data_IF_331668408145
#
_entry.id   IF_331668408145
#
_cell.length_a   1.000
_cell.length_b   1.000
_cell.length_c   1.000
_cell.angle_alpha   90.00
_cell.angle_beta   90.00
_cell.angle_gamma   90.00
#
_symmetry.space_group_name_H-M   'P 1'
#
loop_
_entity.id
_entity.type
_entity.pdbx_description
1 polymer ?
#
# COMPACT_ATOMS: atom_id res chain seq x y z
N UNK A 1 -26.81 -18.61 -12.37
CA UNK A 1 -26.32 -17.51 -12.24
C UNK A 1 -24.49 -17.67 -12.55
N UNK A 2 -24.40 -17.51 -14.06
CA UNK A 2 -22.77 -17.52 -14.37
C UNK A 2 -21.89 -16.51 -13.59
N UNK A 3 -20.94 -17.26 -13.03
CA UNK A 3 -19.93 -16.34 -11.86
C UNK A 3 -19.84 -15.33 -13.18
N UNK A 4 -19.88 -14.11 -12.72
CA UNK A 4 -19.36 -12.82 -13.41
C UNK A 4 -17.70 -12.78 -13.14
N UNK A 5 -16.54 -13.39 -14.26
CA UNK A 5 -15.31 -13.29 -13.95
C UNK A 5 -14.94 -11.77 -12.75
N UNK A 6 -14.33 -11.77 -12.02
CA UNK A 6 -13.61 -10.96 -11.02
C UNK A 6 -12.50 -10.19 -12.47
N UNK A 7 -12.87 -9.75 -13.23
CA UNK A 7 -12.11 -8.57 -14.11
C UNK A 7 -11.40 -7.55 -13.21
N UNK A 8 -10.50 -7.27 -12.45
CA UNK A 8 -9.68 -6.36 -12.70
C UNK A 8 -9.61 -5.53 -13.50
N UNK A 9 -10.44 -4.74 -13.73
CA UNK A 9 -10.22 -3.61 -14.69
C UNK A 9 -9.50 -2.10 -13.67
N UNK A 10 -8.55 -1.44 -15.05
CA UNK A 10 -7.94 -0.59 -14.75
C UNK A 10 -8.82 0.72 -14.94
N UNK A 11 -9.50 1.64 -14.22
CA UNK A 11 -10.63 2.35 -14.81
C UNK A 11 -9.73 3.56 -14.94
N UNK A 12 -9.02 4.64 -16.11
CA UNK A 12 -8.35 5.46 -16.70
C UNK A 12 -9.42 6.30 -17.86
N UNK A 13 -9.62 7.42 -18.25
CA UNK A 13 -10.28 7.92 -19.73
C UNK A 13 -9.02 6.74 -20.72
N UNK A 14 -7.87 7.30 -20.53
CA UNK A 14 -6.96 6.65 -21.35
C UNK A 14 -7.06 5.37 -21.79
N UNK A 15 -7.57 4.38 -21.59
CA UNK A 15 -7.78 3.40 -21.26
C UNK A 15 -9.24 3.18 -21.89
N UNK A 16 -9.87 4.16 -22.08
CA UNK A 16 -11.85 4.02 -22.74
C UNK A 16 -12.45 3.33 -21.38
N UNK A 17 -11.86 3.30 -19.97
CA UNK A 17 -12.57 2.71 -18.92
C UNK A 17 -13.11 3.29 -18.06
N UNK A 18 -12.68 4.91 -18.37
CA UNK A 18 -13.70 6.16 -17.61
C UNK A 18 -13.90 7.25 -18.28
N UNK A 19 -14.61 7.98 -18.01
CA UNK A 19 -14.95 9.30 -18.89
C UNK A 19 -13.89 10.31 -18.95
N UNK A 20 -13.71 11.03 -19.84
CA UNK A 20 -12.39 12.08 -19.95
C UNK A 20 -12.83 12.33 -21.13
N UNK A 21 -12.01 13.70 -21.27
CA UNK A 21 -12.62 14.97 -22.17
C UNK A 21 -11.22 14.96 -23.04
N UNK A 22 -11.37 15.17 -24.84
CA UNK A 22 -10.35 15.80 -25.28
C UNK A 22 -9.01 15.05 -25.47
N UNK A 23 -7.85 16.18 -24.77
CA UNK A 23 -6.23 14.62 -24.39
C UNK A 23 -6.46 13.93 -23.75
N UNK A 24 -7.21 13.68 -22.19
CA UNK A 24 -7.30 12.84 -21.96
C UNK A 24 -7.55 10.99 -22.39
N UNK A 25 -8.75 11.42 -23.14
CA UNK A 25 -8.81 9.74 -24.30
C UNK A 25 -7.54 9.23 -25.10
N UNK A 26 -7.54 8.36 -25.35
CA UNK A 26 -6.47 7.65 -26.22
C UNK A 26 -6.20 8.23 -27.53
N UNK A 27 -4.71 8.86 -27.85
CA UNK A 27 -4.43 9.45 -29.06
C UNK A 27 -3.40 8.82 -30.18
N UNK A 28 -3.32 9.12 -31.09
CA UNK A 28 -2.08 9.31 -31.97
C UNK A 28 -0.36 9.64 -31.17
N UNK A 29 -1.02 10.38 -30.12
CA UNK A 29 0.27 10.92 -29.52
C UNK A 29 0.53 9.82 -27.84
N UNK A 30 -0.40 9.37 -27.65
CA UNK A 30 -0.95 8.62 -26.59
C UNK A 30 0.42 7.79 -26.28
N UNK A 31 1.18 7.32 -24.97
CA UNK A 31 2.04 6.40 -24.65
C UNK A 31 2.31 5.40 -23.64
N UNK A 32 3.11 4.37 -23.02
CA UNK A 32 2.79 3.95 -22.19
C UNK A 32 3.03 4.68 -21.10
N UNK A 33 4.30 5.51 -21.05
CA UNK A 33 4.38 6.26 -19.69
C UNK A 33 3.63 7.05 -19.28
N UNK A 34 2.43 7.77 -20.32
CA UNK A 34 1.33 8.74 -19.79
C UNK A 34 0.57 7.57 -18.98
N UNK A 35 -0.09 6.63 -19.14
CA UNK A 35 -0.68 5.70 -18.48
C UNK A 35 -0.38 5.44 -17.18
N UNK A 36 1.27 5.28 -17.15
CA UNK A 36 2.08 4.61 -16.22
C UNK A 36 1.72 6.04 -14.79
N UNK A 37 1.89 7.06 -15.79
CA UNK A 37 1.70 8.43 -14.37
C UNK A 37 0.53 8.60 -14.28
N UNK A 38 -0.64 8.33 -15.22
CA UNK A 38 -1.70 8.43 -14.85
C UNK A 38 -2.28 7.59 -13.95
N UNK A 39 -1.82 5.74 -13.46
CA UNK A 39 -1.91 5.13 -12.90
C UNK A 39 -1.18 5.84 -11.31
N UNK A 40 -0.45 6.42 -11.39
CA UNK A 40 0.63 7.08 -10.11
C UNK A 40 0.06 8.11 -9.94
N UNK A 41 -0.65 9.24 -10.65
CA UNK A 41 -1.62 10.17 -9.90
C UNK A 41 -3.01 10.23 -9.51
N UNK A 42 -3.37 9.48 -10.29
CA UNK A 42 -5.11 9.28 -10.64
C UNK A 42 -5.61 8.37 -9.62
N UNK A 43 -4.89 6.82 -9.28
CA UNK A 43 -5.11 6.10 -8.73
C UNK A 43 -4.35 5.51 -7.44
N UNK A 44 -3.35 5.72 -7.36
CA UNK A 44 -2.16 5.49 -6.18
C UNK A 44 -2.06 7.22 -5.56
N UNK A 45 -3.56 7.63 -4.99
CA UNK A 45 -3.49 8.83 -4.40
C UNK A 45 -3.37 8.77 -2.95
N UNK A 46 -3.10 9.77 -2.23
CA UNK A 46 -3.17 9.13 -0.46
C UNK A 46 -4.77 10.05 0.06
N UNK A 47 -5.53 9.61 -1.23
CA UNK A 47 -7.11 9.78 -0.04
C UNK A 47 -7.97 8.70 -1.56
N UNK A 48 -8.15 7.87 -1.40
CA UNK A 48 -8.21 6.79 -2.38
C UNK A 48 -10.00 6.83 -2.75
N UNK A 49 -10.56 7.17 -1.26
CA UNK A 49 -12.26 7.35 -1.36
C UNK A 49 -12.50 8.17 -2.00
N UNK A 50 -11.85 9.40 -2.31
CA UNK A 50 -12.47 10.52 -3.10
C UNK A 50 -12.81 9.96 -4.49
N UNK A 51 -11.63 9.17 -4.93
CA UNK A 51 -11.95 8.57 -6.67
C UNK A 51 -13.15 8.17 -6.98
N UNK A 52 -13.73 7.71 -6.15
CA UNK A 52 -15.16 7.24 -6.31
C UNK A 52 -16.23 8.10 -7.05
N UNK A 53 -16.75 8.51 -7.85
CA UNK A 53 -17.73 9.80 -8.63
C UNK A 53 -18.70 9.47 -7.14
N UNK A 54 -18.89 10.99 -7.02
CA UNK A 54 -19.83 11.68 -5.87
C UNK A 54 -19.23 11.78 -4.71
N UNK A 55 -18.27 11.13 -4.47
CA UNK A 55 -17.53 11.08 -2.82
C UNK A 55 -16.74 12.72 -2.62
N UNK A 56 -16.10 13.04 -3.89
CA UNK A 56 -15.98 14.62 -3.98
C UNK A 56 -16.48 15.53 -3.20
N UNK A 57 -17.80 15.32 -3.57
CA UNK A 57 -19.19 16.60 -2.94
C UNK A 57 -19.45 16.27 -1.57
N UNK A 58 -18.78 15.39 -0.93
CA UNK A 58 -18.89 15.48 0.54
C UNK A 58 -17.32 16.00 1.32
N UNK A 59 -16.53 16.11 0.40
CA UNK A 59 -15.26 16.61 0.97
C UNK A 59 -15.18 18.03 2.02
N UNK A 60 -14.57 17.74 3.47
CA UNK A 60 -14.94 18.48 4.50
C UNK A 60 -15.93 18.13 5.14
N UNK A 61 -16.78 17.05 4.98
CA UNK A 61 -18.31 16.28 6.61
C UNK A 61 -17.14 16.02 6.60
N UNK A 62 -17.35 15.51 9.03
CA UNK A 62 -16.72 14.86 9.59
C UNK A 62 -17.27 13.17 9.10
N UNK A 63 -18.15 13.09 7.94
CA UNK A 63 -18.74 11.77 7.99
C UNK A 63 -17.57 11.10 6.48
N UNK A 64 -17.15 12.19 5.54
CA UNK A 64 -16.06 11.43 4.81
C UNK A 64 -14.98 11.69 5.05
N UNK A 65 -14.40 12.35 6.18
CA UNK A 65 -13.40 12.11 6.85
C UNK A 65 -12.92 10.81 7.47
N UNK A 66 -14.13 10.15 7.96
CA UNK A 66 -14.77 8.78 9.11
C UNK A 66 -14.09 8.32 7.95
N UNK A 67 -15.10 8.20 6.67
CA UNK A 67 -14.77 6.82 5.57
C UNK A 67 -13.88 6.91 4.83
N UNK A 68 -13.11 8.11 4.58
CA UNK A 68 -11.70 8.24 4.04
C UNK A 68 -10.90 7.43 4.99
N UNK A 69 -10.90 7.67 6.20
CA UNK A 69 -9.63 7.50 7.20
C UNK A 69 -10.20 5.72 7.11
N UNK A 70 -11.23 5.12 6.90
CA UNK A 70 -11.47 3.82 6.89
C UNK A 70 -11.04 2.94 5.95
N UNK A 71 -11.52 3.77 4.59
CA UNK A 71 -10.70 3.53 3.42
C UNK A 71 -9.36 3.04 3.33
N UNK A 72 -9.03 3.96 4.21
CA UNK A 72 -7.09 4.08 3.79
C UNK A 72 -6.76 2.69 5.08
N UNK A 73 -7.33 2.35 5.84
CA UNK A 73 -7.13 1.09 6.84
C UNK A 73 -7.07 -0.18 6.59
N UNK A 74 -8.13 -0.30 5.11
CA UNK A 74 -8.57 -0.84 4.41
C UNK A 74 -7.44 -1.17 3.70
N UNK A 75 -6.95 -0.39 2.70
CA UNK A 75 -5.84 0.01 1.87
C UNK A 75 -4.89 -0.73 1.85
N UNK A 76 -4.30 -0.07 3.41
CA UNK A 76 -3.10 -0.35 3.79
C UNK A 76 -2.83 -1.96 4.02
N UNK A 77 -4.28 -2.31 4.50
CA UNK A 77 -4.06 -4.31 4.85
C UNK A 77 -4.16 -4.72 3.74
N UNK A 78 -4.72 -4.08 2.37
CA UNK A 78 -4.28 -4.38 1.42
C UNK A 78 -3.34 -4.82 0.55
N UNK A 79 -2.34 -3.54 0.75
CA UNK A 79 -1.14 -3.41 0.34
C UNK A 79 0.10 -3.73 1.06
N UNK A 80 -0.13 -4.48 2.07
CA UNK A 80 0.52 -5.37 3.09
C UNK A 80 0.52 -6.97 2.29
N UNK A 81 -0.95 -7.63 2.81
CA UNK A 81 -1.36 -8.53 1.31
C UNK A 81 -1.20 -8.78 0.27
N UNK A 82 -0.80 -8.03 -0.28
CA UNK A 82 -0.31 -7.91 -2.00
C UNK A 82 1.30 -7.62 -2.03
N UNK A 83 1.94 -7.11 -1.50
CA UNK A 83 3.25 -7.43 -1.20
C UNK A 83 3.64 -8.98 -0.80
N UNK A 84 2.96 -9.20 0.49
CA UNK A 84 3.64 -10.97 0.80
C UNK A 84 3.15 -11.35 -0.22
N UNK A 85 2.20 -11.67 -0.97
CA UNK A 85 1.62 -12.39 -2.30
C UNK A 85 3.01 -12.26 -3.63
N UNK A 86 3.25 -10.95 -3.36
CA UNK A 86 4.37 -10.51 -4.59
C UNK A 86 5.62 -11.41 -4.56
N UNK A 87 6.11 -11.36 -3.16
CA UNK A 87 7.17 -12.15 -2.53
C UNK A 87 7.05 -13.32 -2.60
N UNK A 88 6.12 -13.90 -1.87
CA UNK A 88 5.44 -15.83 -2.12
C UNK A 88 5.78 -15.81 -3.47
N UNK A 89 5.05 -15.32 -4.71
CA UNK A 89 5.29 -15.79 -6.17
C UNK A 89 5.71 -14.49 -6.90
N UNK A 90 6.53 -13.75 -7.21
CA UNK A 90 7.11 -12.90 -8.17
C UNK A 90 6.63 -13.40 -9.39
N UNK A 91 5.97 -12.33 -9.82
CA UNK A 91 5.67 -12.92 -11.58
C UNK A 91 7.15 -12.71 -12.16
N UNK A 92 7.07 -13.50 -13.03
CA UNK A 92 8.28 -14.16 -14.04
C UNK A 92 9.50 -13.07 -14.33
N UNK A 93 8.51 -11.94 -15.35
CA UNK A 93 9.84 -10.96 -15.96
C UNK A 93 10.11 -10.00 -15.05
N UNK A 94 9.81 -10.49 -13.75
CA UNK A 94 10.22 -9.11 -12.39
C UNK A 94 10.66 -9.60 -11.60
N UNK A 95 10.83 -10.70 -11.53
CA UNK A 95 11.57 -11.60 -10.35
C UNK A 95 12.78 -11.29 -9.48
N UNK A 96 13.88 -11.03 -10.10
CA UNK A 96 15.12 -10.29 -9.97
C UNK A 96 15.00 -9.30 -9.45
N UNK A 97 13.92 -7.98 -10.00
CA UNK A 97 13.84 -6.74 -9.22
C UNK A 97 13.15 -6.82 -7.89
N UNK A 98 11.91 -7.49 -7.75
CA UNK A 98 11.44 -8.04 -6.66
C UNK A 98 12.06 -8.64 -5.43
N UNK A 99 12.98 -9.41 -5.77
CA UNK A 99 14.08 -9.74 -5.02
C UNK A 99 15.17 -8.93 -4.47
N UNK A 100 15.25 -8.30 -5.40
CA UNK A 100 16.37 -7.19 -5.06
C UNK A 100 16.11 -6.19 -4.06
N UNK A 101 14.51 -5.65 -4.59
CA UNK A 101 13.86 -4.58 -3.67
C UNK A 101 13.72 -4.96 -2.24
N UNK A 102 13.02 -6.28 -1.95
CA UNK A 102 12.47 -6.77 -0.95
C UNK A 102 14.04 -6.75 0.35
N UNK A 103 15.00 -7.80 -0.68
CA UNK A 103 16.27 -7.70 0.13
C UNK A 103 16.76 -6.50 0.67
N UNK A 104 16.71 -4.84 -0.42
CA UNK A 104 17.44 -4.12 0.00
C UNK A 104 16.63 -2.82 0.99
N UNK A 105 15.40 -3.20 0.87
CA UNK A 105 14.36 -2.28 1.95
C UNK A 105 13.57 -3.34 3.12
N UNK A 106 13.54 -4.50 3.02
CA UNK A 106 12.95 -5.31 3.93
C UNK A 106 13.16 -4.69 5.51
N UNK A 107 14.13 -4.28 5.69
CA UNK A 107 14.70 -3.97 7.36
C UNK A 107 14.35 -2.91 7.73
N UNK A 108 14.37 -1.72 6.66
CA UNK A 108 13.64 -0.40 6.88
C UNK A 108 12.42 -0.42 6.73
N UNK A 109 11.62 -1.01 6.00
CA UNK A 109 10.34 -1.14 5.98
C UNK A 109 9.51 -1.37 6.60
N UNK A 110 9.45 -3.01 7.15
CA UNK A 110 9.10 -3.75 8.19
C UNK A 110 8.90 -2.43 9.80
N UNK A 111 9.84 -2.28 10.35
CA UNK A 111 9.90 -1.28 11.38
C UNK A 111 8.52 -0.05 11.05
N UNK A 112 8.39 0.63 10.03
CA UNK A 112 7.65 1.61 9.44
C UNK A 112 5.99 0.88 9.66
N UNK A 113 5.90 -0.21 8.96
CA UNK A 113 4.90 -0.83 9.05
C UNK A 113 4.17 -1.14 10.39
N UNK A 114 5.26 -1.78 11.18
CA UNK A 114 4.96 -2.18 12.47
C UNK A 114 4.28 -0.74 13.14
N UNK A 115 4.64 0.42 13.26
CA UNK A 115 4.26 1.05 13.82
C UNK A 115 2.67 1.75 14.02
N UNK A 116 2.41 1.12 12.15
CA UNK A 116 1.17 1.65 11.84
C UNK A 116 0.15 0.94 12.74
N UNK A 117 0.53 -0.37 13.62
CA UNK A 117 -0.25 -1.73 14.14
C UNK A 117 0.08 -0.90 16.00
N UNK A 118 0.63 0.06 16.08
CA UNK A 118 0.76 0.65 17.36
C UNK A 118 -0.53 1.30 17.71
N UNK A 119 -0.78 1.83 18.64
CA UNK A 119 -1.62 3.01 19.58
C UNK A 119 -1.35 4.09 19.14
N UNK A 120 -0.18 4.79 18.87
CA UNK A 120 1.08 5.54 18.53
C UNK A 120 1.01 5.60 16.93
N UNK A 121 0.20 5.57 15.94
CA UNK A 121 0.20 5.32 14.61
C UNK A 121 0.73 6.83 13.85
N UNK A 122 1.80 6.59 13.22
CA UNK A 122 2.99 7.93 13.16
C UNK A 122 1.46 8.83 12.19
N UNK A 123 2.45 10.13 12.70
CA UNK A 123 1.85 11.25 11.92
C UNK A 123 2.01 11.28 10.28
N UNK A 124 1.30 10.92 9.28
CA UNK A 124 1.43 11.00 7.61
C UNK A 124 0.32 11.57 7.22
N UNK A 125 0.81 11.74 5.88
CA UNK A 125 0.15 13.23 4.96
C UNK A 125 -1.46 12.56 4.27
N UNK A 126 -1.61 11.22 4.63
CA UNK A 126 -3.13 10.63 4.43
C UNK A 126 -3.93 10.77 5.74
N UNK A 127 -4.99 10.48 5.77
CA UNK A 127 -6.10 10.39 7.19
C UNK A 127 -6.25 9.23 7.81
N UNK A 128 -5.24 8.75 8.34
CA UNK A 128 -5.47 7.46 9.47
C UNK A 128 -5.91 7.49 10.70
N UNK A 129 -5.02 8.39 11.35
CA UNK A 129 -4.84 8.61 13.17
C UNK A 129 -6.86 8.98 13.22
N UNK A 130 -7.21 8.69 14.20
CA UNK A 130 -7.18 7.94 15.27
C UNK A 130 -7.50 6.40 14.49
N UNK A 131 -6.43 5.21 14.78
CA UNK A 131 -6.63 3.88 13.62
C UNK A 131 -7.60 3.45 14.79
N UNK A 132 -8.52 2.55 14.11
CA UNK A 132 -9.33 1.67 14.95
C UNK A 132 -8.42 0.52 15.36
N UNK A 133 -9.36 -0.26 16.39
CA UNK A 133 -8.91 -1.19 16.94
C UNK A 133 -8.90 -2.84 15.46
N UNK A 134 -9.69 -2.47 15.52
CA UNK A 134 -9.93 -3.39 14.31
C UNK A 134 -8.75 -4.18 13.26
N UNK A 135 -8.70 -2.55 12.78
CA UNK A 135 -7.70 -2.44 12.05
C UNK A 135 -6.23 -2.95 12.29
N UNK A 136 -5.74 -2.32 13.52
CA UNK A 136 -4.71 -2.42 14.25
C UNK A 136 -4.34 -3.99 14.59
N UNK A 137 -5.48 -4.52 14.91
CA UNK A 137 -5.00 -6.24 15.04
C UNK A 137 -5.18 -6.74 13.65
N UNK A 138 -5.68 -7.01 12.58
CA UNK A 138 -5.78 -7.11 11.37
C UNK A 138 -4.55 -6.58 10.71
N UNK A 139 -4.10 -5.91 10.82
CA UNK A 139 -3.22 -5.12 10.32
C UNK A 139 -1.76 -5.63 11.07
N UNK A 140 -1.30 -5.78 12.08
CA UNK A 140 -0.28 -6.47 13.08
C UNK A 140 -0.18 -8.04 12.28
N UNK A 141 -1.53 -8.65 12.35
CA UNK A 141 -1.55 -9.81 11.64
C UNK A 141 -0.81 -10.05 10.27
N UNK A 142 -1.39 -9.00 9.51
CA UNK A 142 -0.93 -8.98 7.90
C UNK A 142 0.70 -8.44 8.14
N UNK A 143 1.22 -7.84 8.59
CA UNK A 143 2.91 -7.22 9.04
C UNK A 143 3.56 -8.55 9.66
N UNK A 144 2.68 -9.44 10.28
CA UNK A 144 3.62 -10.52 10.96
C UNK A 144 3.61 -11.80 9.93
N UNK A 145 2.76 -12.21 9.35
CA UNK A 145 2.76 -12.55 7.98
C UNK A 145 3.15 -12.60 6.83
N UNK A 146 3.88 -11.03 6.26
CA UNK A 146 4.58 -10.57 5.77
C UNK A 146 6.21 -11.04 6.29
N UNK A 147 6.41 -10.45 7.66
CA UNK A 147 7.55 -10.42 8.26
C UNK A 147 7.80 -12.03 8.06
N UNK A 148 6.87 -13.31 8.47
CA UNK A 148 7.43 -14.23 7.87
C UNK A 148 7.77 -14.81 6.69
N UNK A 149 7.35 -14.43 5.18
CA UNK A 149 7.67 -14.78 4.25
C UNK A 149 8.58 -14.06 3.66
N UNK A 150 9.14 -12.91 4.54
CA UNK A 150 10.27 -12.33 3.96
C UNK A 150 11.70 -12.95 4.90
N UNK A 151 11.30 -13.17 5.95
CA UNK A 151 12.32 -14.39 6.87
C UNK A 151 12.40 -15.92 6.19
N UNK A 152 11.72 -16.20 5.46
CA UNK A 152 11.61 -17.75 4.63
C UNK A 152 12.20 -17.89 3.49
N UNK A 153 12.17 -16.09 2.52
CA UNK A 153 12.65 -16.22 1.79
C UNK A 153 14.20 -15.63 1.82
N UNK A 154 14.86 -15.47 2.94
CA UNK A 154 15.96 -15.05 3.28
C UNK A 154 16.68 -13.70 2.84
N UNK A 155 15.05 -12.64 2.56
CA UNK A 155 15.31 -11.22 2.85
C UNK A 155 15.75 -10.23 3.83
N UNK A 156 15.65 -10.63 5.24
CA UNK A 156 16.10 -9.53 5.72
C UNK A 156 17.33 -10.43 6.41
N UNK A 157 18.04 -8.92 7.05
CA UNK A 157 19.44 -9.02 7.60
C UNK A 157 19.41 -9.28 8.72
N UNK A 158 19.13 -10.58 9.39
CA UNK A 158 19.31 -11.29 10.79
C UNK A 158 20.96 -10.67 11.81
N UNK A 159 21.56 -10.29 10.77
CA UNK A 159 22.23 -9.91 11.30
C UNK A 159 22.90 -8.57 11.94
N UNK A 160 21.74 -7.31 12.21
CA UNK A 160 21.32 -6.19 12.56
C UNK A 160 20.60 -6.46 14.03
N UNK A 161 19.85 -7.51 14.17
CA UNK A 161 19.34 -7.47 15.59
C UNK A 161 19.93 -6.87 16.44
N UNK A 162 21.10 -7.92 16.61
CA UNK A 162 21.94 -8.46 17.73
C UNK A 162 22.91 -6.94 18.29
N UNK A 163 23.08 -6.00 17.39
CA UNK A 163 23.43 -4.39 18.21
C UNK A 163 22.79 -3.20 18.65
N UNK A 164 20.97 -3.74 18.72
CA UNK A 164 20.53 -3.03 19.11
C UNK A 164 20.10 -3.19 21.11
N UNK A 165 20.69 -3.99 22.11
CA UNK A 165 20.33 -4.57 23.05
C UNK A 165 21.15 -5.09 23.65
N UNK A 166 21.98 -3.98 23.71
CA UNK A 166 23.36 -4.09 25.06
C UNK A 166 23.09 -2.48 25.98
N UNK A 167 22.56 -2.80 27.01
CA UNK A 167 22.05 -1.95 28.17
C UNK A 167 23.36 -1.71 28.67
N UNK A 168 23.74 -0.12 28.09
CA UNK A 168 24.72 0.68 28.49
C UNK A 168 24.94 0.71 30.42
N UNK A 169 25.66 -0.07 30.77
CA UNK A 169 25.74 -0.04 32.47
C UNK A 169 26.58 1.11 32.18
N UNK A 170 26.06 1.89 33.31
CA UNK A 170 27.18 2.89 34.05
C UNK A 170 28.23 2.57 34.70
N UNK A 171 29.63 3.17 35.09
CA UNK A 171 30.71 3.02 35.48
C UNK A 171 31.32 4.35 35.05
N UNK A 172 32.38 5.27 35.11
CA UNK A 172 32.53 5.85 36.77
C UNK A 172 32.23 7.21 36.93
#
# INVERSE_FOLDING_TARGET
LTPRPLIFQVCISLLGTWDGEGSELWGPGSTLLQVLLSIQGLILTKDPYYNEPGNEKHRGSADAAEAARTYNEMALIKTVQSMRRIVESPPRDFRDRVESYFKGFANVMLPRLEKFASNEAPTTEFPIAPTSRGFRLAFAKAVQQFKDTLSGKGYLDISSEAASTAPSSSQD
#
